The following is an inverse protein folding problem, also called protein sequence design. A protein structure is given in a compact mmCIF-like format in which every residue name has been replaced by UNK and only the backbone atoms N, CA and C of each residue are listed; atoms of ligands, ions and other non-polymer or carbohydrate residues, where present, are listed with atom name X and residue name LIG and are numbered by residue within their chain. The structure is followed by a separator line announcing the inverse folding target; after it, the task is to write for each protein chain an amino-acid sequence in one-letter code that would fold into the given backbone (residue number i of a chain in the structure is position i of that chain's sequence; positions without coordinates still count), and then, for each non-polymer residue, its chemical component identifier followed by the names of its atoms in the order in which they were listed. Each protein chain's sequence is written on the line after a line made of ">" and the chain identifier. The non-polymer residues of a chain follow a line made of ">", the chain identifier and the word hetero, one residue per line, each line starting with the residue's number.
data_IF_613787157368
#
_entry.id   IF_613787157368
#
_cell.length_a   1.000
_cell.length_b   1.000
_cell.length_c   1.000
_cell.angle_alpha   90.00
_cell.angle_beta   90.00
_cell.angle_gamma   90.00
#
_symmetry.space_group_name_H-M   'P 1'
#
loop_
_entity.id
_entity.type
_entity.pdbx_description
1 polymer ?
#
# COMPACT_ATOMS: atom_id res chain seq x y z
N UNK A 1 3.88 -3.30 12.28
CA UNK A 1 5.48 -2.88 11.84
C UNK A 1 6.05 -1.18 12.08
N UNK A 2 7.20 -1.19 12.00
CA UNK A 2 7.54 0.32 11.65
C UNK A 2 8.18 0.71 10.47
N UNK A 3 7.69 1.65 9.91
CA UNK A 3 8.31 2.02 8.74
C UNK A 3 9.41 3.34 9.19
N UNK A 4 10.33 3.60 7.85
CA UNK A 4 11.07 4.84 7.72
C UNK A 4 10.35 5.87 7.26
N UNK A 5 10.35 7.12 7.96
CA UNK A 5 9.84 8.19 7.16
C UNK A 5 11.34 9.02 6.21
N UNK A 6 11.27 9.47 5.19
CA UNK A 6 12.42 10.08 4.72
C UNK A 6 11.46 11.92 4.44
N UNK A 7 12.52 13.11 4.78
CA UNK A 7 12.72 14.10 4.76
C UNK A 7 12.69 14.32 3.02
N UNK A 8 12.32 15.55 2.31
CA UNK A 8 12.46 16.14 1.55
C UNK A 8 14.08 15.96 0.73
N UNK A 9 14.90 15.32 1.85
CA UNK A 9 16.40 15.58 0.98
C UNK A 9 16.53 13.81 0.62
N UNK A 10 15.46 13.14 0.93
CA UNK A 10 15.33 11.28 0.88
C UNK A 10 16.26 11.16 2.10
N UNK A 11 16.00 11.94 3.40
CA UNK A 11 16.99 11.38 4.38
C UNK A 11 16.13 10.71 5.52
N UNK A 12 16.48 9.99 6.59
CA UNK A 12 15.53 9.00 7.69
C UNK A 12 15.60 10.39 8.44
N UNK A 13 14.04 10.70 9.21
CA UNK A 13 13.74 11.61 9.46
C UNK A 13 13.27 11.20 10.82
N UNK A 14 12.09 10.25 10.57
CA UNK A 14 11.33 9.39 12.19
C UNK A 14 11.21 8.16 11.74
N UNK A 15 10.90 7.37 12.77
CA UNK A 15 10.18 6.12 12.40
C UNK A 15 8.69 6.01 13.14
N UNK A 16 7.84 5.47 11.90
CA UNK A 16 6.29 5.40 11.73
C UNK A 16 6.12 4.23 12.12
N UNK A 17 4.99 3.81 13.27
CA UNK A 17 4.22 2.30 13.82
C UNK A 17 3.20 2.95 13.06
N UNK A 18 2.92 1.52 12.22
CA UNK A 18 1.94 1.32 11.36
C UNK A 18 0.71 0.49 11.57
N UNK A 19 -0.64 0.49 11.41
CA UNK A 19 -1.47 -0.92 11.63
C UNK A 19 -0.76 -2.47 11.18
N UNK A 20 -0.96 -3.02 11.90
CA UNK A 20 -0.55 -4.68 11.01
C UNK A 20 -1.81 -5.13 10.23
N UNK A 21 -3.26 -4.51 10.76
CA UNK A 21 -3.90 -5.13 10.18
C UNK A 21 -4.59 -4.72 8.72
N UNK A 22 -3.61 -3.79 8.07
CA UNK A 22 -3.57 -3.06 6.74
C UNK A 22 -2.12 -3.59 5.66
N UNK A 23 -1.11 -3.04 6.65
CA UNK A 23 0.01 -3.15 6.37
C UNK A 23 1.17 -4.54 5.80
N UNK A 24 0.83 -5.24 6.85
CA UNK A 24 0.92 -7.20 7.77
C UNK A 24 -0.21 -8.01 7.24
N UNK A 25 -0.65 -7.80 5.99
CA UNK A 25 -1.67 -8.34 5.28
C UNK A 25 -0.45 -9.63 4.36
N UNK A 26 -0.95 -10.42 4.41
CA UNK A 26 -0.31 -11.52 2.96
C UNK A 26 -0.93 -10.91 1.69
N UNK A 27 0.28 -10.84 0.71
CA UNK A 27 -0.38 -10.36 -0.24
C UNK A 27 -1.22 -11.08 -1.10
N UNK A 28 -1.92 -10.97 -1.85
CA UNK A 28 -3.33 -11.84 -2.69
C UNK A 28 -3.36 -11.19 -3.78
N UNK A 29 -2.48 -11.78 -4.64
CA UNK A 29 -2.38 -11.68 -6.12
C UNK A 29 -3.73 -11.62 -6.71
N UNK A 30 -4.52 -13.02 -6.74
CA UNK A 30 -5.85 -13.60 -7.60
C UNK A 30 -6.55 -12.10 -7.15
N UNK A 31 -7.14 -11.62 -5.47
CA UNK A 31 -8.14 -10.82 -5.20
C UNK A 31 -7.60 -9.44 -5.74
N UNK A 32 -6.23 -9.23 -5.74
CA UNK A 32 -5.79 -7.42 -6.18
C UNK A 32 -6.20 -7.08 -7.82
N UNK A 33 -5.68 -8.19 -8.63
CA UNK A 33 -6.09 -8.61 -10.16
C UNK A 33 -7.45 -8.23 -10.26
N UNK A 34 -8.22 -9.27 -9.74
CA UNK A 34 -9.74 -8.85 -9.89
C UNK A 34 -10.05 -7.64 -10.08
N UNK A 35 -9.44 -7.16 -8.32
CA UNK A 35 -10.41 -6.18 -8.32
C UNK A 35 -9.77 -4.77 -9.07
N UNK A 36 -8.49 -4.84 -9.49
CA UNK A 36 -7.71 -4.29 -10.46
C UNK A 36 -8.61 -3.89 -12.10
N UNK A 37 -8.38 -4.88 -12.10
CA UNK A 37 -9.54 -5.30 -13.46
C UNK A 37 -11.03 -4.38 -13.37
N UNK A 38 -11.79 -5.25 -12.51
CA UNK A 38 -13.09 -4.58 -12.22
C UNK A 38 -13.19 -2.78 -11.76
N UNK A 39 -12.06 -2.04 -11.55
CA UNK A 39 -12.41 -0.73 -11.52
C UNK A 39 -11.85 -0.38 -12.80
N UNK A 40 -10.94 -0.84 -13.59
CA UNK A 40 -10.77 -0.32 -14.83
C UNK A 40 -11.60 -0.53 -15.60
N UNK A 41 -12.52 -1.92 -15.59
CA UNK A 41 -13.72 -1.92 -16.64
C UNK A 41 -14.83 -1.05 -16.24
N UNK A 42 -15.52 -0.40 -14.99
CA UNK A 42 -15.72 0.55 -14.19
C UNK A 42 -15.86 2.02 -15.27
N UNK A 43 -13.96 2.38 -15.52
CA UNK A 43 -13.82 3.32 -15.53
C UNK A 43 -14.34 3.63 -17.36
N UNK A 44 -14.60 2.53 -18.46
CA UNK A 44 -14.80 2.77 -19.47
C UNK A 44 -16.41 3.22 -19.37
N UNK A 45 -16.67 3.98 -19.61
CA UNK A 45 -17.75 4.98 -19.73
C UNK A 45 -18.19 5.18 -21.19
#
# INVERSE_FOLDING_TARGET
>A
MQLELLNDQGQGASKLDVPETVFGREYNEDLVHQIVVAYQANARQ
#
